data_IF_728393377748
#
_entry.id   IF_728393377748
#
_cell.length_a   1.000
_cell.length_b   1.000
_cell.length_c   1.000
_cell.angle_alpha   90.00
_cell.angle_beta   90.00
_cell.angle_gamma   90.00
#
_symmetry.space_group_name_H-M   'P 1'
#
loop_
_entity.id
_entity.type
_entity.pdbx_description
1 polymer ?
#
# COMPACT_ATOMS: atom_id res chain seq x y z
N UNK A 1 19.64 -45.60 30.21
CA UNK A 1 18.32 -44.71 29.57
C UNK A 1 18.74 -44.11 29.34
N UNK A 2 18.39 -43.51 28.38
CA UNK A 2 19.04 -42.08 27.23
C UNK A 2 17.61 -41.63 27.12
N UNK A 3 17.17 -40.35 27.88
CA UNK A 3 16.56 -39.36 27.58
C UNK A 3 16.43 -38.69 26.37
N UNK A 4 15.79 -38.99 25.36
CA UNK A 4 15.56 -38.00 24.09
C UNK A 4 14.51 -36.73 24.73
N UNK A 5 15.14 -35.60 24.54
CA UNK A 5 14.32 -34.39 24.86
C UNK A 5 14.27 -34.15 23.47
N UNK A 6 12.62 -34.05 23.48
CA UNK A 6 12.26 -33.24 22.14
C UNK A 6 12.16 -32.28 22.25
N UNK A 7 12.68 -31.17 21.69
CA UNK A 7 12.66 -29.93 21.38
C UNK A 7 11.41 -30.04 20.23
N UNK A 8 10.27 -29.13 20.82
CA UNK A 8 9.55 -28.84 19.91
C UNK A 8 9.43 -27.50 19.42
N UNK A 9 9.74 -27.26 18.11
CA UNK A 9 10.29 -26.16 17.74
C UNK A 9 8.62 -25.18 17.03
N UNK A 10 8.18 -24.54 18.15
CA UNK A 10 6.67 -23.86 17.72
C UNK A 10 7.17 -22.80 16.38
N UNK A 11 6.81 -22.68 15.24
CA UNK A 11 6.71 -22.17 13.86
C UNK A 11 5.59 -21.12 14.34
N UNK A 12 5.94 -19.85 14.90
CA UNK A 12 5.08 -18.87 15.12
C UNK A 12 4.93 -18.32 13.50
N UNK A 13 4.18 -18.88 12.87
CA UNK A 13 3.50 -18.02 11.42
C UNK A 13 3.34 -16.64 11.88
N UNK A 14 3.84 -15.63 11.75
CA UNK A 14 3.07 -14.64 11.78
C UNK A 14 2.37 -14.48 10.31
N UNK A 15 1.08 -14.43 10.52
CA UNK A 15 0.22 -13.73 9.53
C UNK A 15 0.09 -12.37 9.09
N UNK A 16 0.93 -11.68 8.71
CA UNK A 16 0.83 -10.91 7.78
C UNK A 16 -0.85 -10.63 6.89
N UNK A 17 -1.78 -9.54 7.71
CA UNK A 17 -2.89 -8.95 7.36
C UNK A 17 -2.37 -8.40 5.89
N UNK A 18 -2.95 -8.28 4.90
CA UNK A 18 -3.48 -7.45 3.84
C UNK A 18 -4.59 -6.54 4.31
N UNK A 19 -4.06 -5.53 3.73
CA UNK A 19 -5.32 -4.49 3.64
C UNK A 19 -6.71 -4.47 3.35
N UNK A 20 -7.74 -4.83 4.17
CA UNK A 20 -9.16 -5.36 4.00
C UNK A 20 -9.86 -4.02 3.71
N UNK A 21 -11.16 -4.59 3.33
CA UNK A 21 -11.90 -3.75 3.09
C UNK A 21 -11.60 -2.31 2.47
N UNK A 22 -10.78 -2.03 1.57
CA UNK A 22 -10.37 -0.96 1.14
C UNK A 22 -11.27 -0.16 0.26
N UNK A 23 -11.39 1.08 0.36
CA UNK A 23 -12.28 1.65 0.29
C UNK A 23 -12.24 3.17 -0.04
N UNK A 24 -13.10 3.94 -0.68
CA UNK A 24 -12.79 5.16 -0.78
C UNK A 24 -14.07 6.09 0.51
N UNK A 25 -13.59 7.03 1.01
CA UNK A 25 -13.96 7.52 1.81
C UNK A 25 -15.31 8.19 1.95
N UNK A 26 -16.86 7.95 1.73
CA UNK A 26 -17.84 8.15 1.00
C UNK A 26 -18.64 9.44 1.89
N UNK A 27 -17.50 9.92 2.56
CA UNK A 27 -18.48 11.21 3.39
C UNK A 27 -17.25 12.73 2.64
N UNK A 28 -16.41 12.41 1.52
CA UNK A 28 -15.83 13.84 0.92
C UNK A 28 -16.28 13.64 -0.52
N UNK A 29 -15.55 15.09 -1.20
CA UNK A 29 -15.60 15.76 -2.56
C UNK A 29 -14.40 15.35 -3.21
N UNK A 30 -14.57 14.48 -3.98
CA UNK A 30 -13.62 13.62 -5.30
C UNK A 30 -13.41 14.43 -5.98
N UNK A 31 -14.28 15.87 -6.31
CA UNK A 31 -14.00 16.66 -7.51
C UNK A 31 -13.45 17.89 -7.04
N UNK A 32 -12.71 18.05 -5.91
CA UNK A 32 -12.47 19.69 -5.46
C UNK A 32 -11.05 19.38 -4.90
N UNK A 33 -10.22 19.97 -4.27
CA UNK A 33 -8.97 20.19 -3.57
C UNK A 33 -9.59 20.81 -1.99
N UNK A 34 -11.05 20.41 -1.72
CA UNK A 34 -11.36 20.70 0.05
C UNK A 34 -10.51 19.41 0.74
N UNK A 35 -10.27 19.68 1.82
CA UNK A 35 -9.16 19.03 3.02
C UNK A 35 -10.69 18.80 3.90
N UNK A 36 -10.97 17.51 3.75
CA UNK A 36 -12.23 16.95 4.40
C UNK A 36 -11.83 15.43 5.11
N UNK A 37 -10.63 14.94 5.35
CA UNK A 37 -10.38 13.60 5.84
C UNK A 37 -9.27 12.90 5.08
N UNK A 38 -9.34 11.99 5.68
CA UNK A 38 -8.44 10.45 4.81
C UNK A 38 -9.18 9.95 3.48
N UNK A 39 -8.48 10.16 2.70
CA UNK A 39 -8.97 9.77 1.19
C UNK A 39 -9.48 8.44 1.29
N UNK A 40 -8.61 7.29 1.81
CA UNK A 40 -8.92 5.71 1.60
C UNK A 40 -9.17 5.64 2.80
N UNK A 41 -10.38 4.43 3.29
CA UNK A 41 -10.57 4.02 4.50
C UNK A 41 -10.61 2.44 4.18
N UNK A 42 -10.68 1.52 5.10
CA UNK A 42 -10.32 -0.14 5.15
C UNK A 42 -9.15 -0.47 6.80
N UNK A 43 -9.85 -1.50 6.60
CA UNK A 43 -8.94 -2.56 7.94
C UNK A 43 -7.35 -2.40 7.87
N UNK A 44 -6.67 -2.74 8.48
CA UNK A 44 -5.18 -2.76 8.17
C UNK A 44 -4.65 -1.05 7.83
N UNK A 45 -4.79 -0.43 7.56
CA UNK A 45 -3.90 0.98 6.78
C UNK A 45 -2.91 1.21 7.51
N UNK A 46 -2.25 0.66 8.63
CA UNK A 46 -1.34 0.83 9.12
C UNK A 46 -0.05 -0.21 8.89
N UNK A 47 -0.38 -1.16 7.99
CA UNK A 47 0.27 -2.23 7.62
C UNK A 47 1.71 -2.00 6.57
N UNK A 48 2.71 -2.53 6.29
CA UNK A 48 3.44 -2.22 5.40
C UNK A 48 3.60 -2.80 4.60
N UNK A 49 4.59 -3.16 3.78
CA UNK A 49 4.83 -4.23 2.81
C UNK A 49 5.22 -5.71 3.09
N UNK A 50 4.71 -6.24 2.39
CA UNK A 50 5.25 -8.00 2.50
C UNK A 50 5.82 -8.37 1.58
N UNK A 51 6.72 -9.39 2.47
CA UNK A 51 7.77 -10.05 1.31
C UNK A 51 7.10 -11.36 0.35
N UNK A 52 7.64 -11.46 -0.61
CA UNK A 52 6.77 -12.48 -1.84
C UNK A 52 5.69 -12.67 -2.57
N UNK A 53 5.05 -11.56 -2.84
CA UNK A 53 4.55 -10.67 -3.62
C UNK A 53 4.61 -9.31 -3.79
N UNK A 54 3.88 -8.67 -4.87
CA UNK A 54 4.19 -7.71 -5.24
C UNK A 54 3.51 -6.44 -4.58
N UNK A 55 3.78 -5.01 -4.20
CA UNK A 55 3.28 -4.34 -2.91
C UNK A 55 3.33 -2.68 -3.54
N UNK A 56 2.22 -2.52 -3.92
CA UNK A 56 1.43 -0.99 -4.13
C UNK A 56 1.47 -0.20 -3.40
N UNK A 57 2.23 0.67 -3.23
CA UNK A 57 2.19 2.20 -2.19
C UNK A 57 1.84 2.83 -2.92
N UNK A 58 1.00 3.96 -2.20
CA UNK A 58 0.59 5.37 -2.26
C UNK A 58 0.20 6.19 -1.16
N UNK A 59 1.34 6.80 -1.69
CA UNK A 59 1.57 8.50 -0.50
C UNK A 59 0.80 9.47 -0.77
N UNK A 60 -0.13 10.11 -0.23
CA UNK A 60 -1.19 10.86 -0.95
C UNK A 60 -1.03 11.96 -0.07
N UNK A 61 -1.82 13.55 0.23
CA UNK A 61 -2.16 14.60 0.82
C UNK A 61 -3.88 14.69 1.20
N UNK A 62 -4.50 14.80 1.84
CA UNK A 62 -5.82 14.60 2.44
C UNK A 62 -6.69 15.92 1.42
N UNK A 63 -5.85 16.89 1.24
CA UNK A 63 -6.68 18.24 0.33
C UNK A 63 -6.28 18.21 -1.19
N UNK A 64 -5.33 17.05 -1.30
CA UNK A 64 -4.82 17.06 -3.18
C UNK A 64 -6.01 16.51 -3.67
N UNK A 65 -6.37 17.22 -5.17
CA UNK A 65 -7.43 16.88 -6.34
C UNK A 65 -6.43 15.49 -6.92
N UNK A 66 -5.47 15.94 -6.92
CA UNK A 66 -4.84 15.00 -7.47
C UNK A 66 -4.54 13.38 -7.02
N UNK A 67 -4.36 13.41 -5.67
CA UNK A 67 -4.34 12.68 -4.24
C UNK A 67 -5.85 11.79 -4.61
N UNK A 68 -6.99 12.88 -4.37
CA UNK A 68 -8.33 11.93 -4.52
C UNK A 68 -8.37 11.03 -5.63
N UNK A 69 -8.08 12.00 -7.32
CA UNK A 69 -8.11 11.16 -8.18
C UNK A 69 -7.06 10.03 -8.14
N UNK A 70 -5.25 9.83 -7.65
CA UNK A 70 -4.88 8.55 -7.46
C UNK A 70 -6.01 7.36 -6.74
N UNK A 71 -6.44 8.36 -5.68
CA UNK A 71 -7.12 7.35 -4.07
C UNK A 71 -8.00 6.56 -5.22
N UNK A 72 -9.04 7.44 -5.93
CA UNK A 72 -9.64 6.72 -7.07
C UNK A 72 -9.61 4.99 -7.42
N UNK A 73 -8.31 5.23 -8.28
CA UNK A 73 -7.75 4.45 -9.24
C UNK A 73 -6.94 3.13 -8.05
N UNK A 74 -6.95 3.79 -7.04
CA UNK A 74 -6.04 2.85 -6.63
C UNK A 74 -7.13 1.80 -5.86
N UNK A 75 -8.23 1.71 -5.04
CA UNK A 75 -9.24 1.26 -5.13
C UNK A 75 -9.84 0.62 -6.31
N UNK A 76 -9.57 1.03 -7.38
CA UNK A 76 -10.31 0.09 -8.27
C UNK A 76 -9.15 -1.02 -8.84
N UNK A 77 -7.84 -0.17 -8.49
CA UNK A 77 -6.81 -1.33 -8.57
C UNK A 77 -6.62 -2.52 -7.61
N UNK A 78 -6.99 -2.44 -6.20
CA UNK A 78 -7.24 -2.70 -5.00
C UNK A 78 -8.46 -4.11 -5.49
N UNK A 79 -9.37 -3.55 -6.19
CA UNK A 79 -10.77 -5.04 -6.31
C UNK A 79 -10.15 -5.72 -7.58
N UNK A 80 -9.39 -5.52 -8.48
CA UNK A 80 -8.65 -6.41 -9.64
C UNK A 80 -7.55 -6.98 -9.02
N UNK A 81 -6.79 -6.97 -7.81
CA UNK A 81 -5.75 -7.06 -7.67
C UNK A 81 -5.29 -7.96 -6.59
N UNK A 82 -6.76 -7.60 -5.61
CA UNK A 82 -6.35 -8.19 -3.85
C UNK A 82 -6.40 -9.91 -3.72
N UNK A 83 -5.30 -10.04 -2.81
CA UNK A 83 -4.99 -11.36 -2.63
C UNK A 83 -3.76 -11.95 -3.38
N UNK A 84 -3.21 -11.09 -4.97
CA UNK A 84 -2.38 -11.29 -5.35
C UNK A 84 -1.15 -10.21 -5.37
N UNK A 85 -1.69 -8.90 -4.97
CA UNK A 85 -0.91 -7.66 -4.83
C UNK A 85 -0.92 -7.21 -3.41
N UNK A 86 -0.20 -6.69 -2.43
CA UNK A 86 0.00 -6.12 -1.34
C UNK A 86 -0.57 -4.84 -1.31
N UNK A 87 -1.73 -4.20 -0.88
CA UNK A 87 -1.43 -2.82 -0.71
C UNK A 87 -1.43 -1.61 0.29
N UNK A 88 -0.59 -1.11 0.35
CA UNK A 88 0.35 -0.07 1.38
C UNK A 88 -0.73 0.91 0.94
N UNK A 89 -1.07 1.91 2.01
CA UNK A 89 -1.85 3.28 2.22
C UNK A 89 -0.93 4.30 3.10
N UNK A 90 -0.57 5.16 2.78
CA UNK A 90 0.03 6.03 3.25
C UNK A 90 -0.63 7.57 3.19
N UNK A 91 -1.38 8.11 3.91
CA UNK A 91 -1.96 8.99 4.68
C UNK A 91 -0.91 10.18 5.16
N UNK A 92 0.04 11.27 4.58
CA UNK A 92 0.97 11.93 4.97
C UNK A 92 0.33 12.85 5.57
N UNK A 93 -1.05 13.26 6.08
CA UNK A 93 -1.50 14.41 7.19
C UNK A 93 -2.12 13.27 8.37
N UNK A 94 -1.84 12.11 8.28
CA UNK A 94 -1.67 11.18 9.29
C UNK A 94 -1.24 10.59 10.31
N UNK A 95 -0.52 9.73 11.73
CA UNK A 95 0.17 9.26 11.83
C UNK A 95 0.78 8.01 11.49
N UNK A 96 2.07 7.61 11.35
CA UNK A 96 2.46 6.59 10.65
C UNK A 96 2.98 5.55 11.28
N UNK A 97 3.13 4.09 10.68
CA UNK A 97 3.36 3.34 11.44
C UNK A 97 4.87 2.92 11.18
N UNK A 98 6.26 2.58 12.18
CA UNK A 98 7.53 2.23 11.74
C UNK A 98 7.37 2.01 10.34
N UNK A 99 6.96 1.14 9.77
CA UNK A 99 6.99 0.51 8.47
C UNK A 99 6.52 1.49 7.83
N UNK A 100 5.63 2.07 7.84
CA UNK A 100 5.03 3.11 6.69
C UNK A 100 6.23 4.25 6.67
N UNK A 101 6.71 4.51 8.17
CA UNK A 101 7.23 5.52 8.23
C UNK A 101 8.95 5.28 7.56
N UNK A 102 9.47 4.03 7.26
CA UNK A 102 10.94 3.57 6.98
C UNK A 102 10.47 3.64 4.70
N UNK A 103 9.22 3.82 4.67
CA UNK A 103 8.74 3.69 3.09
C UNK A 103 8.83 5.07 2.73
N UNK A 104 8.36 6.28 3.49
CA UNK A 104 8.26 7.82 3.36
C UNK A 104 9.59 8.19 3.56
N UNK A 105 10.52 7.77 4.41
CA UNK A 105 11.64 8.46 4.02
C UNK A 105 12.38 7.51 3.26
N UNK A 106 12.09 6.93 2.80
CA UNK A 106 13.13 5.81 0.84
C UNK A 106 12.59 6.50 -0.20
N UNK A 107 11.04 6.67 -0.10
CA UNK A 107 10.46 7.26 -1.65
C UNK A 107 9.74 8.57 -1.45
N UNK A 108 9.57 9.07 -0.57
CA UNK A 108 8.58 10.55 -1.03
C UNK A 108 9.71 11.43 -0.95
N UNK A 109 9.23 12.00 -2.13
CA UNK A 109 10.06 13.12 -2.60
C UNK A 109 9.76 14.94 -2.56
N UNK A 110 8.69 15.32 -1.43
CA UNK A 110 7.96 16.34 -1.25
C UNK A 110 6.89 16.59 -2.23
N UNK A 111 6.77 16.12 -2.99
CA UNK A 111 5.47 15.67 -4.15
C UNK A 111 4.40 15.12 -4.00
N UNK A 112 2.99 15.06 -3.93
CA UNK A 112 1.59 14.17 -3.67
C UNK A 112 0.44 14.10 -5.58
N UNK A 113 0.16 13.22 -5.26
CA UNK A 113 0.35 11.36 -4.79
C UNK A 113 1.77 10.72 -4.83
N UNK A 114 2.34 10.38 -4.58
CA UNK A 114 3.61 9.06 -4.60
C UNK A 114 3.29 8.15 -4.95
N UNK A 115 3.53 7.52 -5.81
CA UNK A 115 2.85 5.87 -6.07
C UNK A 115 4.33 4.83 -6.43
N UNK A 116 5.07 3.98 -5.66
CA UNK A 116 5.67 3.14 -5.48
C UNK A 116 4.94 1.45 -5.95
N UNK A 117 5.68 0.66 -6.86
CA UNK A 117 5.26 -0.40 -6.83
C UNK A 117 6.95 -1.25 -6.81
N UNK A 118 6.94 -2.20 -5.49
CA UNK A 118 7.99 -3.21 -5.18
C UNK A 118 7.63 -4.56 -6.05
N UNK A 119 8.26 -5.09 -6.48
CA UNK A 119 8.58 -6.53 -6.31
C UNK A 119 8.16 -7.57 -5.62
N UNK A 120 8.12 -8.72 -5.63
CA UNK A 120 8.14 -10.02 -4.74
C UNK A 120 9.24 -9.98 -3.87
N UNK A 121 10.34 -9.51 -4.79
CA UNK A 121 11.76 -9.45 -3.91
C UNK A 121 12.04 -8.18 -2.98
N UNK A 122 11.43 -7.04 -3.30
CA UNK A 122 11.21 -5.63 -2.47
C UNK A 122 11.88 -4.83 -3.17
N UNK A 123 12.31 -4.91 -4.72
CA UNK A 123 12.58 -3.79 -5.34
C UNK A 123 11.54 -2.95 -5.94
N UNK A 124 12.00 -1.72 -5.96
CA UNK A 124 11.18 -1.00 -6.60
C UNK A 124 11.50 -0.87 -8.29
N UNK A 125 9.93 -1.16 -8.88
CA UNK A 125 9.83 -1.40 -10.21
C UNK A 125 9.27 -0.19 -10.89
N UNK A 126 8.85 0.47 -10.02
CA UNK A 126 7.95 2.00 -10.27
C UNK A 126 8.37 2.88 -8.84
N UNK A 127 8.89 4.01 -9.08
CA UNK A 127 8.60 5.07 -8.22
C UNK A 127 8.22 6.14 -8.71
N UNK A 128 7.14 6.94 -8.83
CA UNK A 128 6.93 8.18 -9.06
C UNK A 128 6.21 9.41 -8.57
N UNK A 129 6.46 10.73 -8.41
CA UNK A 129 5.86 11.86 -8.29
C UNK A 129 4.90 11.64 -9.35
N UNK A 130 3.35 12.58 -8.48
CA UNK A 130 2.28 12.70 -9.39
C UNK A 130 1.17 11.34 -9.48
N UNK A 131 0.36 11.72 -10.64
CA UNK A 131 -0.49 10.66 -10.90
C UNK A 131 -0.30 9.68 -11.80
N UNK A 132 -0.76 8.75 -11.86
CA UNK A 132 -0.65 7.17 -12.66
C UNK A 132 -1.63 6.59 -13.47
N UNK A 133 -1.40 6.15 -14.60
CA UNK A 133 -2.26 5.66 -14.88
C UNK A 133 -3.08 3.99 -14.46
N UNK A 134 -4.12 3.93 -14.18
CA UNK A 134 -4.08 2.65 -13.59
C UNK A 134 -3.97 1.48 -15.12
N UNK A 135 -3.91 1.17 -16.02
CA UNK A 135 -3.15 0.57 -17.02
C UNK A 135 -1.64 0.32 -17.06
N UNK A 136 -1.34 1.40 -16.71
CA UNK A 136 0.36 1.35 -16.31
C UNK A 136 0.63 0.35 -15.09
N UNK A 137 -0.38 0.38 -13.84
CA UNK A 137 -0.05 -0.30 -12.67
C UNK A 137 -0.31 -1.40 -13.31
N UNK A 138 -1.03 -1.61 -13.69
CA UNK A 138 -1.87 -2.78 -14.31
C UNK A 138 -0.80 -3.67 -15.02
N UNK A 139 -0.13 -3.21 -16.03
CA UNK A 139 1.26 -3.97 -16.67
C UNK A 139 2.04 -4.54 -16.15
N UNK A 140 2.48 -3.19 -15.24
CA UNK A 140 3.66 -3.38 -14.09
C UNK A 140 3.73 -4.74 -13.40
N UNK A 141 2.14 -4.49 -12.60
CA UNK A 141 1.48 -6.34 -11.55
C UNK A 141 1.34 -7.41 -12.68
N UNK A 142 0.74 -7.31 -13.65
CA UNK A 142 1.50 -8.70 -14.77
C UNK A 142 2.66 -8.95 -15.12
N UNK A 143 3.18 -8.00 -14.82
CA UNK A 143 4.92 -8.38 -15.13
C UNK A 143 5.56 -9.01 -13.48
N UNK A 144 5.26 -8.13 -12.82
CA UNK A 144 5.77 -8.68 -11.58
C UNK A 144 4.60 -9.45 -10.67
N UNK A 145 4.17 -10.54 -11.49
CA UNK A 145 3.21 -11.84 -10.48
C UNK A 145 3.59 -12.74 -11.90
N UNK A 146 4.52 -12.82 -12.56
CA UNK A 146 5.15 -13.94 -13.17
C UNK A 146 6.03 -14.42 -12.76
#
# INVERSE_FOLDING_TARGET
MKSFLLLAIVILSTFSFAVDNLRLNQKLDYTSDSQDGPLITGDHLQDGPVAGKPNYVIMYGEGCYNSKRQARRTVSLWEKYKGRVNFVVIDLDQPHSPAQQALVKKYYRGYIPHVVVLDSAGNAVYNSSGEVEESTISSIFEKALR
#
